data_IF_413750716407
#
_entry.id   IF_413750716407
#
_cell.length_a   1.000
_cell.length_b   1.000
_cell.length_c   1.000
_cell.angle_alpha   90.00
_cell.angle_beta   90.00
_cell.angle_gamma   90.00
#
_symmetry.space_group_name_H-M   'P 1'
#
loop_
_entity.id
_entity.type
_entity.pdbx_description
1 polymer ?
#
# COMPACT_ATOMS: atom_id res chain seq x y z
N UNK A 1 24.22 1.39 16.76
CA UNK A 1 24.14 0.44 16.75
C UNK A 1 24.40 -0.43 17.72
N UNK A 2 23.25 -0.56 18.46
CA UNK A 2 23.85 -1.88 19.51
C UNK A 2 24.02 -3.39 19.16
N UNK A 3 25.04 -3.83 19.76
CA UNK A 3 25.53 -5.18 19.19
C UNK A 3 24.56 -5.98 20.22
N UNK A 4 24.17 -7.15 20.43
CA UNK A 4 23.64 -8.23 21.41
C UNK A 4 22.63 -7.92 22.09
N UNK A 5 21.84 -7.12 21.17
CA UNK A 5 20.49 -6.34 21.89
C UNK A 5 19.50 -6.81 22.03
N UNK A 6 18.87 -5.92 23.20
CA UNK A 6 17.28 -6.59 23.81
C UNK A 6 16.33 -5.25 23.20
N UNK A 7 15.29 -5.50 23.17
CA UNK A 7 14.07 -4.31 23.18
C UNK A 7 13.00 -4.80 23.80
N UNK A 8 12.46 -3.77 24.98
CA UNK A 8 11.16 -4.66 25.39
C UNK A 8 9.91 -3.15 25.33
N UNK A 9 8.52 -4.39 24.67
CA UNK A 9 7.86 -3.46 24.01
C UNK A 9 6.30 -3.58 24.99
N UNK A 10 6.21 -2.33 25.57
CA UNK A 10 4.78 -2.43 26.50
C UNK A 10 3.74 -1.66 26.07
N UNK A 11 2.81 -1.98 25.51
CA UNK A 11 1.49 -1.22 25.31
C UNK A 11 1.94 -1.00 23.92
N UNK A 12 2.60 -1.54 22.84
CA UNK A 12 2.61 -1.04 21.49
C UNK A 12 3.83 0.26 21.88
N UNK A 13 4.23 0.51 22.61
CA UNK A 13 5.53 1.14 22.74
C UNK A 13 7.09 0.87 23.22
N UNK A 14 8.38 1.33 22.25
CA UNK A 14 9.41 1.22 22.95
C UNK A 14 9.52 1.18 24.63
N UNK A 15 9.32 0.26 25.50
CA UNK A 15 9.85 0.95 27.00
C UNK A 15 11.44 0.52 27.48
N UNK A 16 12.34 -0.30 27.41
CA UNK A 16 13.56 -0.31 27.69
C UNK A 16 14.46 -1.08 26.42
N UNK A 17 14.90 -0.79 26.20
CA UNK A 17 16.41 -1.18 25.31
C UNK A 17 17.69 -1.04 25.63
N UNK A 18 18.42 -2.11 25.16
CA UNK A 18 20.01 -2.28 26.13
C UNK A 18 20.52 -3.23 25.63
N UNK A 19 21.88 -3.28 25.57
CA UNK A 19 22.83 -4.84 25.31
C UNK A 19 22.96 -5.65 26.18
N UNK A 20 23.00 -7.23 25.68
CA UNK A 20 23.01 -8.42 26.81
C UNK A 20 24.38 -8.06 27.79
N UNK A 21 25.12 -7.22 27.21
CA UNK A 21 26.41 -7.73 28.16
C UNK A 21 26.26 -6.78 29.47
N UNK A 22 25.09 -5.32 29.07
CA UNK A 22 25.05 -4.41 30.14
C UNK A 22 23.63 -5.43 31.05
N UNK A 23 23.08 -6.34 30.69
CA UNK A 23 22.02 -6.92 31.50
C UNK A 23 21.10 -6.55 30.61
N UNK A 24 19.93 -7.76 31.08
CA UNK A 24 18.84 -7.94 30.67
C UNK A 24 17.07 -7.83 31.51
N UNK A 25 16.29 -7.63 31.12
CA UNK A 25 15.11 -8.03 32.07
C UNK A 25 14.84 -9.04 32.43
N UNK A 26 14.03 -9.16 33.42
CA UNK A 26 13.18 -10.88 33.37
C UNK A 26 12.63 -10.84 32.53
N UNK A 27 12.68 -12.34 32.00
CA UNK A 27 11.32 -12.60 31.19
C UNK A 27 10.00 -13.30 32.08
N UNK A 28 10.12 -13.30 33.15
CA UNK A 28 9.15 -13.42 33.95
C UNK A 28 7.48 -13.06 34.02
N UNK A 29 7.74 -12.07 33.68
CA UNK A 29 6.72 -11.29 33.32
C UNK A 29 6.64 -10.72 31.84
N UNK A 30 7.35 -11.14 30.86
CA UNK A 30 7.10 -10.89 29.03
C UNK A 30 6.02 -11.99 28.71
N UNK A 31 5.41 -11.58 28.15
CA UNK A 31 3.77 -12.26 27.57
C UNK A 31 4.56 -13.14 26.51
N UNK A 32 5.47 -12.26 25.05
CA UNK A 32 6.19 -13.13 24.29
C UNK A 32 7.15 -13.07 24.29
N UNK A 33 8.42 -13.77 23.79
CA UNK A 33 10.28 -13.17 23.33
C UNK A 33 9.98 -13.45 21.97
N UNK A 34 10.89 -12.55 21.36
CA UNK A 34 10.64 -12.71 19.65
C UNK A 34 12.64 -13.17 19.62
N UNK A 35 12.82 -14.12 18.99
CA UNK A 35 14.25 -14.19 18.82
C UNK A 35 14.71 -13.54 17.62
N UNK A 36 15.64 -12.21 17.45
CA UNK A 36 15.86 -12.33 15.66
C UNK A 36 16.64 -12.91 15.06
N UNK A 37 17.39 -14.14 15.95
CA UNK A 37 18.43 -14.81 15.56
C UNK A 37 19.69 -14.48 14.66
N UNK A 38 20.46 -13.58 15.58
CA UNK A 38 21.18 -12.58 14.79
C UNK A 38 20.81 -11.34 13.98
N UNK A 39 19.19 -11.51 13.23
CA UNK A 39 18.63 -10.04 12.87
C UNK A 39 19.58 -8.88 13.08
N UNK A 40 18.76 -7.66 12.45
CA UNK A 40 18.44 -6.67 12.65
C UNK A 40 17.22 -6.47 13.00
N UNK A 41 17.00 -5.42 13.70
CA UNK A 41 15.65 -4.71 13.98
C UNK A 41 16.19 -3.65 13.73
N UNK A 42 14.81 -2.77 12.77
CA UNK A 42 14.70 -1.64 12.19
C UNK A 42 13.18 -1.25 12.46
N UNK A 43 13.44 0.29 12.25
CA UNK A 43 11.91 0.88 11.85
C UNK A 43 11.75 0.67 10.79
N UNK A 44 9.83 0.48 10.66
CA UNK A 44 9.63 -0.45 9.38
C UNK A 44 9.51 0.96 8.05
N UNK A 45 9.35 0.64 7.35
CA UNK A 45 9.58 2.08 5.99
C UNK A 45 8.01 2.63 5.81
N UNK A 46 7.78 3.96 5.85
CA UNK A 46 7.30 4.77 5.60
C UNK A 46 6.41 4.97 4.23
N UNK A 47 5.71 4.25 3.56
CA UNK A 47 5.85 4.79 1.83
C UNK A 47 4.31 5.65 1.99
N UNK A 48 4.76 7.36 1.97
CA UNK A 48 3.56 8.20 1.92
C UNK A 48 3.43 8.23 0.54
N UNK A 49 3.12 7.71 -0.64
CA UNK A 49 2.23 7.57 -1.61
C UNK A 49 2.35 6.68 -2.82
N UNK A 50 0.96 5.72 -2.38
CA UNK A 50 1.14 4.72 -3.36
C UNK A 50 -0.57 5.28 -4.06
N UNK A 51 -0.83 3.71 -5.01
CA UNK A 51 -2.08 3.62 -5.90
C UNK A 51 -2.10 1.74 -5.72
N UNK A 52 -1.95 1.23 -4.44
CA UNK A 52 -2.04 -0.15 -4.51
C UNK A 52 -3.24 -0.60 -5.27
N UNK A 53 -4.16 0.03 -4.89
CA UNK A 53 -5.76 -0.10 -4.87
C UNK A 53 -6.23 0.00 -6.39
N UNK A 54 -5.93 -1.10 -7.47
CA UNK A 54 -6.15 -1.06 -8.98
C UNK A 54 -6.80 -2.43 -9.18
N UNK A 55 -7.47 -2.43 -10.27
CA UNK A 55 -8.04 -3.64 -11.31
C UNK A 55 -6.65 -3.86 -12.32
N UNK A 56 -6.30 -5.38 -12.24
CA UNK A 56 -5.58 -5.63 -13.47
C UNK A 56 -3.69 -5.26 -13.17
N UNK A 57 -3.30 -5.57 -14.07
CA UNK A 57 -2.12 -5.09 -13.74
C UNK A 57 -1.68 -4.09 -15.48
N UNK A 58 -0.54 -3.49 -15.04
CA UNK A 58 0.02 -2.40 -16.27
C UNK A 58 1.61 -3.12 -16.72
N UNK A 59 1.96 -4.41 -16.53
CA UNK A 59 3.35 -4.61 -16.60
C UNK A 59 3.42 -4.71 -18.36
N UNK A 60 2.53 -5.04 -19.58
CA UNK A 60 2.60 -4.70 -20.43
C UNK A 60 2.63 -3.60 -21.02
N UNK A 61 2.33 -2.73 -20.13
CA UNK A 61 2.70 -0.94 -20.84
C UNK A 61 3.67 -0.59 -20.62
N UNK A 62 4.88 -1.27 -19.65
CA UNK A 62 6.31 -1.30 -19.06
C UNK A 62 7.29 -1.99 -20.17
N UNK A 63 6.48 -3.24 -20.54
CA UNK A 63 7.42 -3.78 -21.72
C UNK A 63 7.16 -2.50 -23.32
N UNK A 64 6.29 -2.11 -23.26
CA UNK A 64 5.78 -1.15 -24.46
C UNK A 64 6.72 0.34 -24.06
N UNK A 65 6.81 0.55 -22.94
CA UNK A 65 7.61 1.78 -22.69
C UNK A 65 9.43 1.42 -22.80
N UNK A 66 9.65 0.02 -22.29
CA UNK A 66 11.20 -0.33 -22.60
C UNK A 66 11.49 -0.37 -23.89
N UNK A 67 10.65 -0.75 -25.16
CA UNK A 67 10.86 -1.19 -26.18
C UNK A 67 9.99 0.54 -27.05
N UNK A 68 9.96 1.50 -26.27
CA UNK A 68 10.42 2.78 -26.81
C UNK A 68 8.78 3.24 -27.23
N UNK A 69 7.60 2.70 -26.98
CA UNK A 69 6.58 3.20 -27.56
C UNK A 69 5.86 4.96 -26.60
N UNK A 70 5.59 5.47 -27.32
CA UNK A 70 5.43 6.51 -26.64
C UNK A 70 4.26 6.91 -25.49
N UNK A 71 3.90 7.62 -24.65
CA UNK A 71 2.94 7.56 -23.81
C UNK A 71 1.24 7.19 -24.71
N UNK A 72 1.31 8.77 -25.78
CA UNK A 72 0.16 8.15 -26.81
C UNK A 72 -0.19 7.15 -27.68
N UNK A 73 0.96 6.23 -27.50
CA UNK A 73 0.82 4.87 -28.47
C UNK A 73 0.56 3.90 -27.50
N UNK A 74 1.12 3.99 -26.54
CA UNK A 74 0.37 3.13 -25.24
C UNK A 74 -0.81 3.38 -25.05
N UNK A 75 -1.25 4.60 -24.97
CA UNK A 75 -2.75 5.16 -24.66
C UNK A 75 -3.76 4.75 -25.51
N UNK A 76 -3.71 4.63 -27.33
CA UNK A 76 -4.34 4.47 -28.73
C UNK A 76 -3.91 2.19 -28.58
N UNK A 77 -3.34 2.12 -28.02
CA UNK A 77 -3.69 0.38 -27.52
C UNK A 77 -4.23 -0.07 -26.35
N UNK A 78 -4.99 1.04 -25.84
CA UNK A 78 -6.09 0.31 -24.75
C UNK A 78 -5.01 0.39 -23.35
N UNK A 79 -4.04 1.28 -23.35
CA UNK A 79 -3.33 1.16 -22.05
C UNK A 79 -3.81 2.90 -21.40
N UNK A 80 -3.11 3.25 -20.33
CA UNK A 80 -2.87 4.76 -19.89
C UNK A 80 -4.20 4.19 -18.62
N UNK A 81 -4.15 5.30 -17.99
CA UNK A 81 -5.43 5.60 -16.53
C UNK A 81 -6.69 5.38 -17.06
N UNK A 82 -6.97 5.49 -17.97
CA UNK A 82 -8.52 5.17 -19.07
C UNK A 82 -9.05 3.95 -18.61
N UNK A 83 -8.15 3.34 -19.26
CA UNK A 83 -7.58 1.12 -19.04
C UNK A 83 -8.07 1.36 -18.14
N UNK A 84 -7.43 1.76 -17.13
CA UNK A 84 -7.05 1.34 -15.29
C UNK A 84 -8.47 1.64 -14.97
N UNK A 85 -9.16 2.73 -15.45
CA UNK A 85 -10.57 2.64 -14.78
C UNK A 85 -11.36 2.17 -15.13
N UNK A 86 -11.78 1.81 -16.62
CA UNK A 86 -12.67 0.74 -17.36
C UNK A 86 -12.48 -0.35 -16.75
N UNK A 87 -10.99 -1.21 -16.50
CA UNK A 87 -11.00 -2.41 -15.26
C UNK A 87 -11.51 -2.42 -14.32
N UNK A 88 -11.32 -1.38 -13.62
CA UNK A 88 -11.43 -0.97 -12.15
C UNK A 88 -12.87 -0.95 -12.15
N UNK A 89 -14.06 -0.17 -13.14
CA UNK A 89 -15.69 -0.20 -13.16
C UNK A 89 -16.26 -1.51 -13.46
N UNK A 90 -15.21 -2.43 -13.93
CA UNK A 90 -16.02 -3.77 -14.58
C UNK A 90 -15.53 -4.97 -13.18
N UNK A 91 -14.58 -4.52 -12.21
CA UNK A 91 -13.84 -5.24 -10.93
C UNK A 91 -14.99 -5.27 -9.82
N UNK A 92 -15.60 -6.21 -9.07
CA UNK A 92 -16.62 -6.34 -8.26
C UNK A 92 -15.41 -5.64 -6.79
N UNK A 93 -16.01 -4.93 -5.70
CA UNK A 93 -15.70 -4.48 -4.50
C UNK A 93 -14.89 -5.56 -3.69
N UNK A 94 -15.08 -6.99 -3.71
CA UNK A 94 -14.60 -8.09 -3.20
C UNK A 94 -13.18 -8.64 -3.93
N UNK A 95 -13.57 -8.63 -5.19
CA UNK A 95 -11.83 -9.27 -6.08
C UNK A 95 -11.21 -7.97 -6.08
N UNK A 96 -10.98 -6.47 -6.28
CA UNK A 96 -10.66 -5.68 -5.68
C UNK A 96 -9.85 -5.42 -4.55
N UNK A 97 -10.78 -5.64 -3.41
CA UNK A 97 -9.99 -6.07 -1.96
C UNK A 97 -9.29 -7.13 -1.96
N UNK A 98 -9.61 -8.03 -2.57
CA UNK A 98 -7.97 -9.38 -2.75
C UNK A 98 -7.19 -8.93 -3.59
N UNK A 99 -6.76 -7.90 -4.48
CA UNK A 99 -6.11 -7.65 -5.15
C UNK A 99 -5.21 -6.99 -4.40
N UNK A 100 -5.86 -5.86 -3.74
CA UNK A 100 -5.26 -4.94 -2.93
C UNK A 100 -4.45 -5.32 -2.14
N UNK A 101 -5.09 -6.12 -1.18
CA UNK A 101 -4.47 -7.16 0.10
C UNK A 101 -2.80 -8.08 -0.71
N UNK A 102 -3.34 -8.71 -1.28
CA UNK A 102 -1.95 -9.27 -1.89
C UNK A 102 -1.16 -8.57 -2.33
N UNK A 103 -1.21 -7.21 -2.91
CA UNK A 103 -0.01 -6.18 -2.84
C UNK A 103 0.54 -5.42 -1.43
N UNK A 104 -0.46 -5.69 -0.94
CA UNK A 104 -0.41 -5.21 0.75
C UNK A 104 0.53 -6.14 1.08
N UNK A 105 0.13 -7.43 1.59
CA UNK A 105 1.18 -8.00 1.76
C UNK A 105 2.57 -7.95 1.25
N UNK A 106 2.58 -8.34 0.09
CA UNK A 106 3.98 -8.26 -0.76
C UNK A 106 4.79 -6.71 0.48
N UNK A 107 4.57 -5.49 0.25
CA UNK A 107 5.03 -4.36 0.64
C UNK A 107 5.66 -4.50 1.95
N UNK A 108 4.24 -5.01 2.97
CA UNK A 108 4.28 -5.30 4.33
C UNK A 108 5.66 -6.37 4.21
N UNK A 109 5.63 -7.39 4.07
CA UNK A 109 6.97 -8.76 3.86
C UNK A 109 8.46 -7.85 3.47
N UNK A 110 8.41 -6.98 2.88
CA UNK A 110 9.64 -5.73 2.67
C UNK A 110 9.41 -5.08 3.36
N UNK A 111 9.27 -4.95 4.59
CA UNK A 111 9.45 -3.51 5.85
C UNK A 111 8.49 -3.12 5.53
N UNK A 112 7.33 -2.73 5.10
CA UNK A 112 6.37 -1.33 5.17
C UNK A 112 5.56 -1.72 6.45
N UNK A 113 5.26 -1.04 7.52
CA UNK A 113 4.73 -0.53 8.14
C UNK A 113 3.69 0.26 8.13
N UNK A 114 4.01 1.78 7.48
CA UNK A 114 3.02 2.56 7.16
C UNK A 114 2.82 2.78 5.65
N UNK A 115 1.55 3.01 5.38
CA UNK A 115 1.16 3.19 3.64
C UNK A 115 0.63 4.09 3.20
N UNK A 116 0.26 5.13 2.79
CA UNK A 116 -0.79 5.66 2.41
C UNK A 116 -1.04 5.52 0.80
N UNK A 117 -2.39 5.16 0.48
CA UNK A 117 -3.50 4.78 -0.08
C UNK A 117 -4.05 6.05 -0.83
N UNK A 118 -3.72 5.99 -2.47
CA UNK A 118 -4.79 7.17 -2.94
C UNK A 118 -6.04 6.13 -3.72
N UNK A 119 -6.71 7.24 -3.95
CA UNK A 119 -7.96 6.45 -4.72
C UNK A 119 -7.52 7.82 -5.75
N UNK A 120 -8.36 7.53 -7.18
CA UNK A 120 -7.97 8.33 -8.14
C UNK A 120 -7.79 7.40 -9.79
N UNK A 121 -8.44 5.81 -9.66
CA UNK A 121 -8.84 4.99 -10.67
C UNK A 121 -10.15 4.86 -10.94
N UNK A 122 -11.25 6.02 -10.14
CA UNK A 122 -12.32 5.49 -10.70
C UNK A 122 -13.22 6.48 -11.28
N UNK A 123 -12.76 7.33 -11.64
CA UNK A 123 -12.98 8.47 -12.52
C UNK A 123 -14.86 8.95 -12.27
N UNK A 124 -15.28 8.56 -11.20
CA UNK A 124 -16.96 8.72 -11.56
C UNK A 124 -16.51 8.17 -9.98
N UNK A 125 -18.04 8.75 -9.01
CA UNK A 125 -18.58 8.77 -8.22
C UNK A 125 -18.67 7.77 -7.16
N UNK A 126 -19.41 7.05 -8.03
CA UNK A 126 -19.55 5.22 -7.27
C UNK A 126 -18.25 4.23 -7.44
N UNK A 127 -16.97 4.34 -8.55
CA UNK A 127 -16.16 3.58 -8.88
C UNK A 127 -15.01 4.28 -7.30
N UNK A 128 -15.59 5.84 -7.52
CA UNK A 128 -13.80 6.10 -6.25
C UNK A 128 -14.71 5.74 -4.82
N UNK A 129 -16.06 6.35 -4.89
CA UNK A 129 -16.18 5.64 -3.41
C UNK A 129 -16.15 4.26 -3.47
N UNK A 130 -16.09 3.37 -4.13
CA UNK A 130 -15.51 2.10 -4.28
C UNK A 130 -14.14 1.96 -3.79
N UNK A 131 -13.45 2.26 -4.32
CA UNK A 131 -11.88 2.46 -3.71
C UNK A 131 -11.82 3.06 -2.50
N UNK A 132 -12.39 3.80 -1.86
CA UNK A 132 -12.02 4.34 -0.56
C UNK A 132 -12.84 3.07 0.42
N UNK A 133 -13.95 2.63 0.50
CA UNK A 133 -14.66 1.08 0.78
C UNK A 133 -13.76 -0.06 1.22
N UNK A 134 -12.89 -0.27 -0.25
CA UNK A 134 -11.47 -1.19 -0.06
C UNK A 134 -10.62 -0.72 0.57
N UNK A 135 -10.22 0.37 0.44
CA UNK A 135 -9.12 0.96 1.77
C UNK A 135 -9.67 1.02 3.25
N UNK A 136 -10.92 1.07 3.52
CA UNK A 136 -11.29 0.67 4.67
C UNK A 136 -11.32 -0.20 5.17
N UNK A 137 -11.81 -1.50 4.36
CA UNK A 137 -11.53 -3.03 4.57
C UNK A 137 -10.00 -3.28 5.15
N UNK A 138 -9.25 -2.78 4.09
CA UNK A 138 -7.74 -3.02 4.26
C UNK A 138 -7.69 -2.40 5.72
N UNK A 139 -7.49 -1.60 6.08
CA UNK A 139 -7.36 -0.66 7.49
C UNK A 139 -7.76 -1.62 8.94
N UNK A 140 -8.72 -2.42 8.57
CA UNK A 140 -9.67 -3.63 9.34
C UNK A 140 -8.77 -4.58 9.11
N UNK A 141 -8.23 -4.99 7.98
CA UNK A 141 -7.72 -6.42 7.69
C UNK A 141 -6.49 -6.33 7.83
N UNK A 142 -5.81 -5.63 8.15
CA UNK A 142 -4.16 -5.44 8.20
C UNK A 142 -3.78 -4.55 9.67
N UNK A 143 -2.26 -5.21 9.98
CA UNK A 143 -1.86 -4.52 10.91
C UNK A 143 -1.08 -3.14 10.31
N UNK A 144 -0.58 -3.13 9.14
CA UNK A 144 -0.11 -1.98 8.79
C UNK A 144 -0.83 -1.04 9.09
N UNK A 145 -0.29 0.54 9.08
CA UNK A 145 -0.87 1.77 9.17
C UNK A 145 -1.44 2.41 8.15
N UNK A 146 -2.62 2.26 7.95
CA UNK A 146 -2.57 2.91 6.05
C UNK A 146 -3.72 4.18 6.57
N UNK A 147 -3.03 4.73 6.11
CA UNK A 147 -3.64 6.42 5.21
C UNK A 147 -4.33 6.60 4.19
N UNK A 148 -5.84 6.81 3.81
CA UNK A 148 -6.64 7.19 2.50
C UNK A 148 -6.15 8.60 2.34
N UNK A 149 -6.06 8.49 0.74
CA UNK A 149 -5.97 9.62 0.22
C UNK A 149 -6.79 9.51 -0.52
N UNK A 150 -8.53 10.42 -0.66
CA UNK A 150 -8.94 11.03 -1.49
C UNK A 150 -8.40 11.68 -3.25
N UNK A 151 -8.27 11.09 -4.26
CA UNK A 151 -7.80 11.91 -5.54
C UNK A 151 -8.66 11.80 -6.37
N UNK A 152 -10.25 12.21 -6.30
CA UNK A 152 -11.08 12.12 -7.49
C UNK A 152 -10.98 13.29 -8.85
N UNK A 153 -9.85 14.20 -8.19
CA UNK A 153 -9.51 14.85 -9.68
C UNK A 153 -8.20 14.56 -10.20
N UNK A 154 -8.27 13.16 -10.29
CA UNK A 154 -6.65 12.25 -11.16
C UNK A 154 -6.21 12.83 -12.43
N UNK A 155 -7.79 12.57 -13.09
CA UNK A 155 -7.68 12.47 -14.64
C UNK A 155 -8.97 12.42 -14.53
N UNK A 156 -9.59 13.53 -15.67
CA UNK A 156 -10.85 13.52 -16.79
C UNK A 156 -11.13 12.58 -17.52
N UNK A 157 -12.53 12.26 -17.18
CA UNK A 157 -13.27 11.24 -17.48
C UNK A 157 -13.44 10.99 -18.78
N UNK A 158 -13.63 9.87 -19.60
CA UNK A 158 -13.97 10.16 -20.95
C UNK A 158 -15.46 10.72 -21.37
N UNK A 159 -14.59 11.78 -22.52
CA UNK A 159 -16.44 12.50 -22.98
C UNK A 159 -16.61 13.52 -21.73
N UNK A 160 -15.79 13.66 -20.93
CA UNK A 160 -16.07 14.68 -19.93
C UNK A 160 -15.21 15.95 -20.24
N UNK A 161 -15.54 17.22 -20.18
CA UNK A 161 -14.63 18.27 -19.82
C UNK A 161 -13.90 18.03 -18.53
N UNK A 162 -13.29 19.43 -18.47
CA UNK A 162 -12.88 19.46 -16.59
C UNK A 162 -13.68 20.34 -15.53
N UNK A 163 -14.27 21.11 -16.54
CA UNK A 163 -15.53 21.57 -15.82
C UNK A 163 -16.87 20.63 -15.64
N UNK A 164 -16.94 20.09 -16.29
CA UNK A 164 -18.01 18.82 -16.11
C UNK A 164 -17.71 17.88 -15.25
N UNK A 165 -16.10 17.92 -15.06
CA UNK A 165 -15.62 16.36 -14.21
C UNK A 165 -15.73 16.96 -12.72
N UNK A 166 -15.19 18.50 -11.97
CA UNK A 166 -14.86 18.91 -10.94
C UNK A 166 -16.14 19.43 -10.62
#
# INVERSE_FOLDING_TARGET
VIDDAWLLVEDGRFSLFGSVSDGMPSFEDVDNIIDAEGGMVLPSWCDSHTHIVFAGSREREFVDKINGLSYEEIARRGGGILNSADLLHNTTEEELFRQAMQRLDEVVRKGTGCIEIKSGYGLNLEDELKMLRVIQRMKEASSAKIVSTFLGAHAVARGMTQDDYV
#
